data_IF_415667297469
#
_entry.id   IF_415667297469
#
_cell.length_a   1.000
_cell.length_b   1.000
_cell.length_c   1.000
_cell.angle_alpha   90.00
_cell.angle_beta   90.00
_cell.angle_gamma   90.00
#
_symmetry.space_group_name_H-M   'P 1'
#
loop_
_entity.id
_entity.type
_entity.pdbx_description
1 polymer ?
#
# COMPACT_ATOMS: atom_id res chain seq x y z
N UNK A 1 9.38 -85.79 -21.03
CA UNK A 1 8.75 -84.56 -20.36
C UNK A 1 8.75 -83.26 -19.73
N UNK A 2 9.25 -82.31 -21.20
CA UNK A 2 10.04 -81.17 -20.76
C UNK A 2 8.40 -80.16 -20.43
N UNK A 3 8.47 -79.59 -19.48
CA UNK A 3 7.49 -78.46 -19.40
C UNK A 3 8.07 -77.31 -19.85
N UNK A 4 7.90 -76.72 -20.81
CA UNK A 4 8.50 -74.97 -21.45
C UNK A 4 7.55 -74.17 -20.44
N UNK A 5 8.26 -73.66 -19.47
CA UNK A 5 7.69 -72.37 -18.62
C UNK A 5 8.00 -71.02 -19.52
N UNK A 6 6.82 -70.58 -20.38
CA UNK A 6 7.03 -69.14 -20.52
C UNK A 6 6.67 -68.04 -19.83
N UNK A 7 7.82 -67.51 -19.57
CA UNK A 7 7.69 -65.82 -18.55
C UNK A 7 7.16 -65.18 -19.49
N UNK A 8 6.09 -64.83 -19.06
CA UNK A 8 5.72 -63.09 -19.56
C UNK A 8 6.57 -62.19 -18.87
N UNK A 9 7.05 -61.70 -20.09
CA UNK A 9 7.70 -60.34 -19.32
C UNK A 9 6.55 -58.89 -19.26
N UNK A 10 5.59 -58.60 -18.55
CA UNK A 10 5.25 -57.20 -18.86
C UNK A 10 6.14 -56.11 -18.64
N UNK A 11 6.12 -55.43 -20.05
CA UNK A 11 6.43 -54.29 -19.78
C UNK A 11 5.65 -53.14 -19.16
N UNK A 12 5.73 -52.81 -17.86
CA UNK A 12 5.43 -51.80 -17.55
C UNK A 12 5.91 -50.25 -18.28
N UNK A 13 5.22 -49.90 -19.13
CA UNK A 13 5.62 -48.22 -19.22
C UNK A 13 5.23 -47.36 -18.13
N UNK A 14 6.05 -47.20 -17.28
CA UNK A 14 6.35 -46.14 -16.74
C UNK A 14 6.01 -44.88 -17.85
N UNK A 15 4.70 -44.50 -17.67
CA UNK A 15 4.48 -43.05 -18.30
C UNK A 15 5.64 -41.58 -17.42
N UNK A 16 6.38 -41.23 -17.81
CA UNK A 16 7.04 -40.15 -16.89
C UNK A 16 5.96 -38.73 -17.46
N UNK A 17 5.59 -38.73 -16.49
CA UNK A 17 4.86 -37.50 -15.99
C UNK A 17 5.74 -36.13 -16.65
N UNK A 18 5.76 -35.34 -17.09
CA UNK A 18 6.67 -34.09 -17.31
C UNK A 18 6.36 -33.18 -15.85
N UNK A 19 6.46 -33.41 -14.91
CA UNK A 19 6.23 -32.51 -13.88
C UNK A 19 7.03 -30.97 -14.53
N UNK A 20 6.20 -30.46 -15.22
CA UNK A 20 6.65 -28.50 -15.11
C UNK A 20 7.32 -28.64 -14.00
N UNK A 21 8.56 -27.46 -14.04
CA UNK A 21 8.94 -27.20 -13.47
C UNK A 21 8.12 -26.30 -12.65
N UNK A 22 8.51 -25.96 -10.83
CA UNK A 22 7.40 -24.59 -10.59
C UNK A 22 8.02 -23.28 -11.68
N UNK A 23 7.15 -22.48 -12.45
CA UNK A 23 7.54 -21.33 -13.10
C UNK A 23 8.15 -20.42 -11.73
N UNK A 24 9.42 -20.32 -12.16
CA UNK A 24 10.33 -19.12 -11.63
C UNK A 24 9.84 -18.12 -11.12
N UNK A 25 8.99 -17.66 -9.47
CA UNK A 25 8.01 -16.53 -9.43
C UNK A 25 8.65 -14.80 -9.97
N UNK A 26 8.09 -14.73 -11.11
CA UNK A 26 7.93 -13.22 -11.76
C UNK A 26 8.33 -12.62 -10.78
N UNK A 27 10.12 -12.34 -11.27
CA UNK A 27 10.81 -10.79 -10.12
C UNK A 27 9.97 -9.65 -10.05
N UNK A 28 9.88 -9.98 -8.69
CA UNK A 28 8.74 -9.30 -7.98
C UNK A 28 8.58 -8.29 -8.26
N UNK A 29 7.28 -7.63 -9.01
CA UNK A 29 7.54 -6.09 -9.64
C UNK A 29 7.86 -5.35 -8.53
N UNK A 30 9.26 -3.80 -8.65
CA UNK A 30 9.51 -3.39 -7.77
C UNK A 30 8.67 -2.18 -7.75
N UNK A 31 7.64 -2.66 -6.86
CA UNK A 31 6.16 -1.35 -6.15
C UNK A 31 6.90 -0.24 -5.67
N UNK A 32 8.29 -0.22 -5.36
CA UNK A 32 8.82 1.01 -4.60
C UNK A 32 9.77 1.49 -5.46
N UNK A 33 9.93 2.76 -5.44
CA UNK A 33 11.35 3.56 -5.89
C UNK A 33 11.30 4.76 -5.18
N UNK A 34 12.61 5.66 -4.84
CA UNK A 34 13.10 5.92 -4.43
C UNK A 34 14.04 6.76 -5.31
N UNK A 35 13.78 8.13 -5.58
CA UNK A 35 14.49 8.91 -6.61
C UNK A 35 14.52 10.42 -5.90
N UNK A 36 16.02 11.17 -6.02
CA UNK A 36 15.91 12.18 -5.27
C UNK A 36 14.97 12.53 -4.30
N UNK A 37 15.15 11.80 -3.22
CA UNK A 37 14.27 11.81 -2.13
C UNK A 37 12.99 11.72 -2.04
N UNK A 38 12.06 11.95 -3.17
CA UNK A 38 10.77 11.37 -3.68
C UNK A 38 10.71 10.06 -3.32
N UNK A 39 9.93 8.88 -2.37
CA UNK A 39 9.32 7.80 -2.70
C UNK A 39 8.06 8.06 -3.01
N UNK A 40 7.97 6.61 -3.67
CA UNK A 40 6.78 6.70 -4.66
C UNK A 40 6.33 4.68 -4.48
N UNK A 41 5.46 4.56 -4.15
CA UNK A 41 4.99 3.01 -3.99
C UNK A 41 3.96 3.36 -4.92
N UNK A 42 3.56 1.95 -5.74
CA UNK A 42 3.01 1.55 -6.67
C UNK A 42 1.76 0.32 -6.56
N UNK A 43 0.59 0.59 -7.39
CA UNK A 43 -0.31 -1.11 -6.70
C UNK A 43 0.40 -1.91 -7.71
N UNK A 44 0.00 -2.80 -7.76
CA UNK A 44 0.60 -4.45 -8.31
C UNK A 44 -0.17 -3.83 -9.88
N UNK A 45 1.34 -3.81 -10.44
CA UNK A 45 1.24 -3.50 -12.19
C UNK A 45 1.45 -2.05 -12.98
N UNK A 46 2.48 -1.52 -11.39
CA UNK A 46 2.81 -0.35 -11.57
C UNK A 46 2.25 0.77 -12.51
N UNK A 47 0.73 1.15 -12.54
CA UNK A 47 -0.04 1.85 -13.41
C UNK A 47 -0.77 2.81 -12.64
N UNK A 48 -0.91 3.00 -11.30
CA UNK A 48 -1.26 3.75 -10.42
C UNK A 48 -0.28 3.67 -9.31
N UNK A 49 -0.17 5.10 -8.87
CA UNK A 49 0.57 5.43 -7.70
C UNK A 49 -0.43 5.21 -6.41
N UNK A 50 0.16 4.39 -5.18
CA UNK A 50 -0.44 4.03 -4.17
C UNK A 50 -0.33 5.47 -2.84
N UNK A 51 1.43 5.67 -2.66
CA UNK A 51 1.95 6.58 -2.22
C UNK A 51 2.74 7.10 -2.60
N UNK A 52 2.77 8.63 -2.17
CA UNK A 52 4.16 9.38 -2.91
C UNK A 52 4.29 10.65 -1.76
N UNK A 53 5.79 10.68 -1.63
CA UNK A 53 6.02 11.52 -0.45
C UNK A 53 7.52 11.93 -0.29
N UNK A 54 8.00 12.97 0.01
CA UNK A 54 9.88 13.13 0.23
C UNK A 54 9.76 12.19 1.72
N UNK A 55 11.22 11.79 1.05
CA UNK A 55 11.62 11.78 2.67
C UNK A 55 12.87 12.07 2.56
N UNK A 56 13.52 12.67 4.30
CA UNK A 56 14.75 12.61 4.77
C UNK A 56 15.63 11.72 4.09
N UNK A 57 16.96 12.44 4.73
CA UNK A 57 18.29 11.47 4.29
C UNK A 57 18.39 9.98 5.59
N UNK A 58 17.48 10.01 6.32
CA UNK A 58 17.46 8.82 7.18
C UNK A 58 15.94 7.81 7.22
N UNK A 59 15.79 8.39 5.58
CA UNK A 59 14.82 7.40 5.05
C UNK A 59 13.45 7.92 5.86
N UNK A 60 13.17 8.96 6.43
CA UNK A 60 11.73 9.00 7.31
C UNK A 60 10.87 10.22 6.44
N UNK A 61 9.63 9.79 6.28
CA UNK A 61 8.89 10.61 6.02
C UNK A 61 9.01 12.37 6.34
N UNK A 62 9.22 13.19 5.27
CA UNK A 62 9.02 14.20 5.54
C UNK A 62 8.14 15.12 4.64
N UNK A 63 8.01 16.35 4.72
CA UNK A 63 6.89 16.92 4.00
C UNK A 63 5.24 16.40 3.58
N UNK A 64 5.13 16.69 2.75
CA UNK A 64 3.40 16.31 2.19
C UNK A 64 3.75 15.14 1.48
N UNK A 65 2.76 14.19 2.36
CA UNK A 65 2.53 12.83 1.81
C UNK A 65 1.22 12.48 1.02
N UNK A 66 0.53 11.82 -0.33
CA UNK A 66 -0.64 11.96 -0.84
C UNK A 66 -0.33 10.44 -0.55
N UNK A 67 -2.05 9.77 -0.54
CA UNK A 67 -2.40 8.05 -1.13
C UNK A 67 -3.63 8.54 -1.53
N UNK A 68 -3.45 7.95 -2.62
CA UNK A 68 -4.05 7.35 -3.64
C UNK A 68 -4.90 6.28 -3.78
N UNK A 69 -6.22 5.97 -4.52
CA UNK A 69 -6.70 4.71 -4.28
C UNK A 69 -6.29 4.11 -5.66
N UNK A 70 -6.93 3.03 -5.84
CA UNK A 70 -6.42 1.96 -7.27
C UNK A 70 -7.27 2.90 -8.54
N UNK A 71 -7.93 3.74 -8.48
CA UNK A 71 -8.24 4.28 -9.35
C UNK A 71 -8.27 5.74 -9.56
N UNK A 72 -7.00 6.11 -9.05
CA UNK A 72 -6.15 7.48 -9.08
C UNK A 72 -7.10 8.60 -8.10
N UNK A 73 -7.99 8.31 -7.37
CA UNK A 73 -8.58 9.37 -6.51
C UNK A 73 -7.45 9.48 -5.17
N UNK A 74 -7.22 10.67 -4.89
CA UNK A 74 -6.20 11.63 -3.97
C UNK A 74 -7.45 11.15 -2.42
N UNK A 75 -6.80 10.21 -1.82
CA UNK A 75 -7.92 9.64 -0.32
C UNK A 75 -7.53 10.13 0.91
N UNK A 76 -6.07 10.74 1.01
CA UNK A 76 -5.37 11.24 2.08
C UNK A 76 -4.23 12.10 1.82
N UNK A 77 -4.10 13.17 2.33
CA UNK A 77 -2.48 13.78 2.73
C UNK A 77 -2.29 14.49 4.08
N UNK A 78 -1.06 13.90 4.21
CA UNK A 78 -0.52 14.65 5.77
C UNK A 78 0.95 15.11 5.43
N UNK A 79 0.95 15.78 6.28
CA UNK A 79 2.44 16.45 5.99
C UNK A 79 2.83 15.92 7.23
N UNK A 80 4.74 15.35 7.39
CA UNK A 80 5.31 14.92 8.26
C UNK A 80 6.71 15.77 8.47
N UNK A 81 7.20 15.90 9.42
CA UNK A 81 8.88 16.54 9.89
C UNK A 81 9.43 15.51 10.42
N UNK A 82 10.22 14.65 9.63
CA UNK A 82 11.12 13.88 10.49
C UNK A 82 10.34 12.22 10.51
N UNK A 83 9.25 12.31 10.32
CA UNK A 83 8.66 10.98 10.37
C UNK A 83 7.59 10.72 10.96
N UNK A 84 7.01 12.03 12.00
CA UNK A 84 5.98 12.50 12.78
C UNK A 84 5.35 13.17 11.24
N UNK A 85 3.83 12.97 11.85
CA UNK A 85 2.67 13.91 11.79
C UNK A 85 2.72 15.47 12.14
N UNK A 86 2.79 16.48 11.49
CA UNK A 86 3.22 17.94 11.57
C UNK A 86 2.46 19.05 10.67
N UNK A 87 1.31 19.48 11.19
CA UNK A 87 0.52 19.96 10.20
C UNK A 87 -0.47 19.51 9.73
N UNK A 88 -1.11 19.76 8.74
CA UNK A 88 -2.20 19.66 8.34
C UNK A 88 -2.69 18.06 8.05
N UNK A 89 -3.90 17.28 8.15
CA UNK A 89 -4.43 16.29 7.27
C UNK A 89 -5.24 16.33 6.98
N UNK A 90 -5.80 15.34 6.02
CA UNK A 90 -7.11 15.67 5.73
C UNK A 90 -7.00 13.77 4.94
N UNK A 91 -8.30 13.47 4.97
CA UNK A 91 -8.79 12.18 4.48
C UNK A 91 -9.92 12.48 3.42
N UNK A 92 -10.05 11.45 2.88
CA UNK A 92 -11.33 11.77 2.04
C UNK A 92 -12.47 10.24 1.62
N UNK A 93 -13.63 10.30 1.94
CA UNK A 93 -14.56 9.24 1.26
C UNK A 93 -14.11 8.79 -0.45
N UNK A 94 -13.93 8.02 -0.97
CA UNK A 94 -13.70 7.59 -2.48
C UNK A 94 -14.28 8.33 -3.92
N UNK A 95 -16.05 9.03 -3.02
CA UNK A 95 -16.24 9.47 -3.41
C UNK A 95 -15.73 11.27 -4.11
N UNK A 96 -14.55 11.32 -3.48
CA UNK A 96 -13.81 12.58 -3.19
C UNK A 96 -14.04 13.47 -1.83
N UNK A 97 -15.38 13.56 -1.71
CA UNK A 97 -16.03 14.82 -0.44
C UNK A 97 -14.76 14.07 0.54
N UNK A 98 -14.41 15.62 1.17
CA UNK A 98 -13.76 15.37 2.67
C UNK A 98 -14.61 14.24 3.78
N UNK A 99 -13.31 13.21 4.37
CA UNK A 99 -14.21 12.82 5.41
C UNK A 99 -13.92 13.24 6.68
N UNK A 100 -12.20 13.64 6.93
CA UNK A 100 -11.94 14.33 7.87
C UNK A 100 -10.79 15.27 7.77
N UNK A 101 -10.69 16.29 8.52
CA UNK A 101 -9.50 17.08 8.66
C UNK A 101 -9.42 17.88 10.03
N UNK A 102 -7.89 17.78 9.56
CA UNK A 102 -7.73 18.67 11.42
C UNK A 102 -5.71 18.91 11.06
N UNK A 103 -5.39 18.87 12.30
CA UNK A 103 -3.83 19.13 12.39
C UNK A 103 -3.41 18.21 13.47
N UNK A 104 -2.04 17.93 12.78
CA UNK A 104 -0.73 17.02 14.08
C UNK A 104 0.17 18.01 14.00
N UNK A 105 0.32 17.79 15.73
CA UNK A 105 1.81 18.37 16.23
C UNK A 105 2.63 16.90 16.74
N UNK A 106 3.84 16.93 16.49
CA UNK A 106 4.17 15.74 16.79
C UNK A 106 3.40 14.59 16.93
N UNK A 107 2.55 14.02 16.39
CA UNK A 107 1.83 12.83 15.58
C UNK A 107 0.35 13.20 16.76
N UNK A 108 0.00 14.05 17.16
CA UNK A 108 -0.74 14.38 18.69
C UNK A 108 -1.71 15.12 17.47
N UNK A 109 -3.31 14.75 17.83
CA UNK A 109 -4.21 15.73 17.31
C UNK A 109 -4.14 16.78 18.23
N UNK A 110 -4.29 17.89 17.54
CA UNK A 110 -4.35 19.33 17.50
C UNK A 110 -5.36 20.43 17.26
N UNK A 111 -5.80 21.34 17.77
CA UNK A 111 -7.07 22.18 17.80
C UNK A 111 -7.96 21.57 17.03
N UNK A 112 -9.30 22.20 16.39
CA UNK A 112 -10.23 21.66 15.76
C UNK A 112 -10.06 20.67 14.50
N UNK A 113 -10.47 19.38 15.28
CA UNK A 113 -10.83 18.36 14.09
C UNK A 113 -12.18 18.63 13.76
N UNK A 114 -12.92 18.31 12.09
CA UNK A 114 -13.81 18.75 11.93
C UNK A 114 -13.88 16.98 11.27
N UNK A 115 -15.69 16.20 10.97
CA UNK A 115 -16.00 15.07 10.82
C UNK A 115 -17.10 15.31 10.01
N UNK A 116 -17.03 14.99 8.27
CA UNK A 116 -18.00 15.18 7.58
C UNK A 116 -18.77 14.07 7.12
N UNK A 117 -20.15 14.12 6.77
CA UNK A 117 -20.83 12.57 5.85
C UNK A 117 -20.15 13.36 4.28
N UNK A 118 -20.63 11.95 3.36
CA UNK A 118 -20.67 12.07 1.93
C UNK A 118 -20.79 13.40 1.12
N UNK A 119 -21.66 13.98 1.69
CA UNK A 119 -22.41 15.03 1.18
C UNK A 119 -21.43 16.29 1.76
N UNK A 120 -20.24 16.43 2.43
CA UNK A 120 -19.74 17.31 2.47
C UNK A 120 -20.36 18.53 4.31
N UNK A 121 -21.28 17.65 4.54
CA UNK A 121 -21.96 18.09 5.79
C UNK A 121 -21.21 17.82 6.99
N UNK A 122 -21.07 18.37 7.74
CA UNK A 122 -20.50 18.34 9.30
C UNK A 122 -21.05 17.73 9.91
N UNK A 123 -20.68 16.59 10.67
CA UNK A 123 -21.09 15.29 11.62
C UNK A 123 -20.42 15.97 12.93
N UNK A 124 -19.35 15.94 12.91
CA UNK A 124 -18.70 16.39 14.46
C UNK A 124 -17.69 17.50 14.38
N UNK A 125 -17.66 18.33 15.51
CA UNK A 125 -16.01 19.04 15.72
C UNK A 125 -16.14 18.43 16.92
N UNK A 126 -14.33 18.53 17.00
CA UNK A 126 -13.83 18.62 17.73
C UNK A 126 -12.79 18.98 18.39
N UNK A 127 -12.57 19.80 19.57
CA UNK A 127 -11.10 20.58 19.84
C UNK A 127 -10.37 19.97 20.56
N UNK A 128 -9.17 19.71 20.60
CA UNK A 128 -7.79 19.13 21.43
C UNK A 128 -7.07 19.52 21.45
N UNK A 129 -7.23 21.54 21.38
CA UNK A 129 -6.32 22.40 22.14
C UNK A 129 -5.39 22.21 21.60
N UNK A 130 -3.97 23.05 21.83
CA UNK A 130 -3.05 23.05 22.10
C UNK A 130 -2.37 22.82 22.55
N UNK A 131 -1.18 22.14 22.73
CA UNK A 131 -0.21 21.36 24.35
C UNK A 131 0.06 22.51 24.19
N UNK A 132 0.47 23.39 25.80
CA UNK A 132 1.15 24.81 26.33
C UNK A 132 2.45 24.64 25.70
N UNK A 133 2.95 25.92 24.88
CA UNK A 133 4.33 25.52 24.76
C UNK A 133 5.23 25.54 25.79
#
# INVERSE_FOLDING_TARGET
MRIFIQILICIVLVACSTDKAPKKPKASEQLIEVKHGLYSEWYPGKKQLKFQGSIDKKGNRDGKWVFFSPEGNELSTSVYDHGKREGFSVVKYPNGAVHYRGEYRNDVMVGIWTTFDEKGKVLNEKDYGFPNE
#
